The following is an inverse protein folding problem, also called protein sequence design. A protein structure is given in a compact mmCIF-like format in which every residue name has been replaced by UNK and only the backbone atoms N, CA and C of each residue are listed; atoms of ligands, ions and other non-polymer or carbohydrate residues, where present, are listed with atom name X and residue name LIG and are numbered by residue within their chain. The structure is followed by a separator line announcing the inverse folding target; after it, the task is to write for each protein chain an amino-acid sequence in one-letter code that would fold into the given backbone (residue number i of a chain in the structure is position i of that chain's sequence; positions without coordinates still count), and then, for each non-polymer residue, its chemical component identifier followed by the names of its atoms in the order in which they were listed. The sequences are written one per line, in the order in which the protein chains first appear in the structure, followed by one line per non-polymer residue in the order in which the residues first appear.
data_IF_958486897267
#
_entry.id   IF_958486897267
#
_cell.length_a   1.000
_cell.length_b   1.000
_cell.length_c   1.000
_cell.angle_alpha   90.00
_cell.angle_beta   90.00
_cell.angle_gamma   90.00
#
_symmetry.space_group_name_H-M   'P 1'
#
loop_
_entity.id
_entity.type
_entity.pdbx_description
1 polymer ?
#
# COMPACT_ATOMS: atom_id res chain seq x y z
N UNK A 1 -13.68 8.67 -16.15
CA UNK A 1 -14.54 6.81 -16.03
C UNK A 1 -13.63 5.95 -15.37
N UNK A 2 -13.70 5.68 -14.40
CA UNK A 2 -13.30 4.54 -13.59
C UNK A 2 -13.41 2.88 -14.15
N UNK A 3 -12.18 2.35 -13.85
CA UNK A 3 -12.46 0.76 -14.63
C UNK A 3 -11.71 -0.07 -13.74
N UNK A 4 -12.28 -0.86 -12.62
CA UNK A 4 -11.54 -1.74 -12.01
C UNK A 4 -10.27 -2.77 -12.35
N UNK A 5 -9.12 -3.41 -12.68
CA UNK A 5 -9.04 -4.41 -13.22
C UNK A 5 -8.57 -5.49 -12.26
N UNK A 6 -8.21 -5.33 -11.00
CA UNK A 6 -8.15 -6.48 -10.24
C UNK A 6 -7.54 -5.74 -8.56
N UNK A 7 -7.83 -7.19 -7.89
CA UNK A 7 -7.56 -6.89 -6.39
C UNK A 7 -6.74 -8.11 -6.14
N UNK A 8 -5.73 -7.47 -5.01
CA UNK A 8 -4.85 -8.80 -4.37
C UNK A 8 -4.76 -8.58 -3.09
N UNK A 9 -5.35 -9.66 -2.08
CA UNK A 9 -5.10 -9.63 -0.58
C UNK A 9 -3.76 -9.48 -0.07
N UNK A 10 -3.68 -8.13 0.93
CA UNK A 10 -2.68 -8.31 1.39
C UNK A 10 -2.78 -8.63 3.06
N UNK A 11 -3.70 -8.89 3.75
CA UNK A 11 -4.46 -9.08 4.34
C UNK A 11 -5.75 -9.39 4.91
N UNK A 12 -6.38 -10.04 6.13
CA UNK A 12 -7.64 -9.71 6.73
C UNK A 12 -8.56 -8.79 6.27
N UNK A 13 -7.86 -7.39 6.62
CA UNK A 13 -9.09 -6.47 6.50
C UNK A 13 -8.30 -5.63 5.12
N UNK A 14 -7.32 -5.42 4.19
CA UNK A 14 -6.60 -4.90 3.62
C UNK A 14 -6.48 -5.71 1.98
N UNK A 15 -6.67 -5.07 0.74
CA UNK A 15 -6.57 -5.48 -0.03
C UNK A 15 -5.92 -4.45 -0.81
N UNK A 16 -4.95 -5.00 -2.17
CA UNK A 16 -4.12 -4.18 -3.23
C UNK A 16 -5.33 -4.01 -4.08
N UNK A 17 -5.54 -2.96 -4.54
CA UNK A 17 -6.44 -2.26 -6.03
C UNK A 17 -6.11 -2.07 -7.20
N UNK A 18 -6.06 -2.53 -8.20
CA UNK A 18 -5.61 -2.13 -9.59
C UNK A 18 -6.48 -1.32 -10.05
N UNK A 19 -6.11 -0.32 -10.25
CA UNK A 19 -7.95 0.41 -11.43
C UNK A 19 -7.29 1.57 -12.23
N UNK A 20 -8.03 1.90 -13.13
CA UNK A 20 -7.54 2.86 -14.10
C UNK A 20 -8.76 4.13 -13.99
N UNK A 21 -8.42 5.22 -13.51
CA UNK A 21 -9.45 6.07 -13.11
C UNK A 21 -9.16 7.41 -13.87
N UNK A 22 -9.56 8.48 -13.83
CA UNK A 22 -9.47 9.95 -14.33
C UNK A 22 -9.43 10.88 -13.02
N UNK A 23 -8.43 11.79 -12.95
CA UNK A 23 -8.33 12.90 -12.18
C UNK A 23 -7.84 14.05 -12.78
N UNK A 24 -8.67 14.76 -12.83
CA UNK A 24 -8.46 16.23 -13.07
C UNK A 24 -8.09 16.31 -14.58
N UNK A 25 -9.06 15.34 -15.45
CA UNK A 25 -9.18 15.18 -16.85
C UNK A 25 -7.89 14.41 -17.32
N UNK A 26 -6.79 13.83 -16.92
CA UNK A 26 -5.67 13.25 -17.03
C UNK A 26 -6.02 11.86 -16.26
N UNK A 27 -5.57 10.67 -17.36
CA UNK A 27 -6.36 9.23 -17.17
C UNK A 27 -4.79 8.45 -16.25
N UNK A 28 -4.85 7.49 -15.54
CA UNK A 28 -3.66 7.05 -14.77
C UNK A 28 -4.42 5.45 -14.19
N UNK A 29 -3.29 4.94 -14.22
CA UNK A 29 -3.44 3.70 -13.55
C UNK A 29 -2.94 3.79 -12.10
N UNK A 30 -3.87 3.65 -11.13
CA UNK A 30 -3.77 3.43 -9.85
C UNK A 30 -3.56 2.21 -9.14
N UNK A 31 -2.28 1.98 -8.28
CA UNK A 31 -2.26 0.74 -7.71
C UNK A 31 -2.32 1.28 -5.86
N UNK A 32 -3.40 1.06 -5.19
CA UNK A 32 -3.26 1.64 -4.00
C UNK A 32 -4.02 0.70 -2.98
N UNK A 33 -3.51 1.07 -1.98
CA UNK A 33 -4.46 -0.01 -0.53
C UNK A 33 -6.03 0.34 -0.78
N UNK A 34 -6.89 -0.87 -0.45
CA UNK A 34 -8.22 -0.23 0.11
C UNK A 34 -8.52 -1.01 1.49
N UNK A 35 -8.39 -0.39 2.43
CA UNK A 35 -8.93 -1.38 3.62
C UNK A 35 -10.37 -1.36 3.86
N UNK A 36 -11.04 -2.47 4.56
CA UNK A 36 -12.30 -2.58 4.65
C UNK A 36 -12.34 -2.86 6.23
N UNK A 37 -12.84 -1.85 7.39
CA UNK A 37 -12.87 -2.31 8.70
C UNK A 37 -14.13 -1.96 8.94
N UNK A 38 -14.84 -2.19 10.17
CA UNK A 38 -15.87 -1.67 10.74
C UNK A 38 -15.83 -0.17 11.23
N UNK A 39 -14.61 0.54 10.96
CA UNK A 39 -14.69 1.96 11.86
C UNK A 39 -14.49 2.90 10.23
N UNK A 40 -14.07 2.02 9.02
CA UNK A 40 -13.80 2.82 7.80
C UNK A 40 -13.38 1.43 6.45
N UNK A 41 -13.92 2.32 6.11
CA UNK A 41 -13.92 1.62 4.70
C UNK A 41 -13.74 2.22 3.14
N UNK A 42 -12.71 1.86 2.28
CA UNK A 42 -11.78 3.12 1.62
C UNK A 42 -10.33 2.97 0.96
N UNK A 43 -9.90 3.64 0.20
CA UNK A 43 -8.77 3.82 -0.17
C UNK A 43 -8.12 4.46 0.84
N UNK A 44 -6.76 3.81 1.31
CA UNK A 44 -5.24 4.66 2.18
C UNK A 44 -4.87 5.35 1.42
N UNK A 45 -3.65 6.52 2.02
CA UNK A 45 -2.83 7.16 1.53
C UNK A 45 -2.04 6.37 0.96
N UNK A 46 -1.72 5.32 1.52
CA UNK A 46 -0.35 4.11 1.05
C UNK A 46 -0.99 3.42 -0.36
N UNK A 47 -0.24 4.22 -1.51
CA UNK A 47 -0.84 3.73 -3.40
C UNK A 47 0.72 4.56 -4.20
N UNK A 48 0.57 4.45 -5.21
CA UNK A 48 1.10 5.41 -6.27
C UNK A 48 0.09 5.82 -7.28
N UNK A 49 0.26 6.71 -8.39
CA UNK A 49 -0.67 6.41 -9.19
C UNK A 49 0.41 6.94 -10.47
N UNK A 50 0.72 5.61 -11.46
CA UNK A 50 1.16 6.47 -12.64
C UNK A 50 0.43 6.63 -14.52
N UNK A 51 0.76 7.99 -14.41
CA UNK A 51 0.48 8.53 -15.32
C UNK A 51 0.58 7.94 -16.82
N UNK A 52 -1.06 7.82 -17.37
CA UNK A 52 -0.96 7.40 -18.93
C UNK A 52 0.27 7.93 -19.62
N UNK A 53 0.92 8.75 -19.95
CA UNK A 53 2.11 8.90 -20.32
C UNK A 53 3.10 7.72 -19.65
N UNK A 54 3.64 7.86 -18.81
CA UNK A 54 4.70 6.85 -18.20
C UNK A 54 4.03 5.59 -17.79
N UNK A 55 2.56 5.61 -18.51
CA UNK A 55 2.09 3.61 -18.67
C UNK A 55 3.08 2.84 -19.27
N UNK A 56 3.45 2.99 -20.90
CA UNK A 56 4.15 2.51 -21.44
C UNK A 56 5.51 1.83 -20.83
N UNK A 57 6.16 2.75 -20.71
CA UNK A 57 7.49 2.39 -19.21
C UNK A 57 6.96 1.52 -18.45
N UNK A 58 6.21 1.87 -17.90
CA UNK A 58 5.75 0.90 -16.32
C UNK A 58 5.55 -0.16 -16.88
N UNK A 59 4.89 -0.15 -18.47
CA UNK A 59 4.29 -2.27 -18.46
C UNK A 59 5.81 -2.96 -19.00
N UNK A 60 6.78 -1.78 -19.37
CA UNK A 60 7.70 -2.35 -20.08
C UNK A 60 8.94 -3.06 -18.62
N UNK A 61 8.94 -2.25 -17.84
CA UNK A 61 10.01 -2.28 -16.69
C UNK A 61 9.18 -3.63 -15.98
N UNK A 62 7.52 -3.86 -16.03
CA UNK A 62 6.89 -4.94 -15.00
C UNK A 62 7.14 -6.45 -16.47
N UNK A 63 7.28 -5.97 -17.00
CA UNK A 63 7.21 -7.04 -18.38
C UNK A 63 8.68 -7.42 -18.39
N UNK A 64 9.55 -6.75 -17.99
CA UNK A 64 11.01 -7.54 -17.70
C UNK A 64 11.19 -8.52 -16.95
N UNK A 65 10.72 -7.93 -15.92
CA UNK A 65 10.50 -8.85 -14.43
C UNK A 65 10.72 -10.54 -14.99
N UNK A 66 11.16 -11.74 -14.49
CA UNK A 66 11.39 -12.91 -15.17
C UNK A 66 10.64 -13.43 -14.04
N UNK A 67 10.00 -14.94 -13.84
CA UNK A 67 9.75 -15.64 -13.02
C UNK A 67 10.55 -16.65 -11.86
N UNK A 68 12.27 -15.94 -12.69
CA UNK A 68 12.99 -16.86 -11.98
C UNK A 68 13.31 -15.23 -11.13
N UNK A 69 13.87 -14.27 -11.00
CA UNK A 69 13.99 -12.81 -10.40
C UNK A 69 13.22 -12.99 -9.22
N UNK A 70 11.42 -13.61 -9.14
CA UNK A 70 10.83 -13.40 -8.37
C UNK A 70 10.60 -14.56 -7.38
N UNK A 71 11.59 -15.83 -7.40
CA UNK A 71 12.07 -17.05 -6.89
C UNK A 71 12.86 -16.40 -5.73
N UNK A 72 12.48 -16.66 -4.63
CA UNK A 72 12.63 -16.58 -3.31
C UNK A 72 14.41 -17.42 -3.22
N UNK A 73 15.59 -16.62 -3.61
CA UNK A 73 17.05 -17.24 -2.88
C UNK A 73 16.48 -17.11 -1.37
N UNK A 74 16.61 -18.03 -0.61
CA UNK A 74 15.94 -17.87 1.21
C UNK A 74 17.83 -17.26 1.38
N UNK A 75 17.82 -16.14 1.43
CA UNK A 75 18.77 -15.38 2.35
C UNK A 75 18.22 -15.45 4.08
N UNK A 76 18.67 -16.26 4.07
CA UNK A 76 18.67 -16.14 5.73
C UNK A 76 19.64 -15.14 6.09
N UNK A 77 19.21 -13.70 6.97
CA UNK A 77 19.63 -12.93 7.61
C UNK A 77 18.92 -12.53 8.59
N UNK A 78 18.72 -12.33 10.02
CA UNK A 78 18.17 -12.55 11.19
C UNK A 78 18.25 -10.83 11.22
N UNK A 79 16.91 -10.18 11.43
CA UNK A 79 17.39 -8.93 12.32
C UNK A 79 16.51 -8.55 14.15
N UNK A 80 17.37 -9.07 14.73
CA UNK A 80 17.66 -8.96 16.21
C UNK A 80 15.95 -8.47 16.62
N UNK A 81 15.68 -9.20 17.68
CA UNK A 81 14.88 -8.24 18.42
C UNK A 81 15.81 -7.58 19.66
N UNK A 82 15.64 -6.49 19.74
CA UNK A 82 16.36 -5.80 21.02
C UNK A 82 15.34 -5.92 21.82
N UNK A 83 15.26 -5.67 23.39
CA UNK A 83 13.64 -5.50 24.29
C UNK A 83 14.64 -4.30 24.89
N UNK A 84 13.25 -3.64 25.26
CA UNK A 84 12.76 -2.16 26.77
C UNK A 84 14.03 -1.68 26.91
N UNK A 85 13.06 -0.38 27.19
CA UNK A 85 12.96 0.60 28.90
C UNK A 85 11.94 1.27 28.45
N UNK A 86 11.21 1.04 29.21
CA UNK A 86 10.35 1.71 30.82
C UNK A 86 10.26 3.33 30.53
N UNK A 87 8.44 3.71 30.79
CA UNK A 87 8.15 4.95 30.88
C UNK A 87 8.72 5.54 32.58
N UNK A 88 8.19 6.76 32.58
CA UNK A 88 7.29 6.99 33.49
C UNK A 88 6.40 8.44 32.74
N UNK A 89 4.99 7.94 32.67
CA UNK A 89 4.44 8.75 34.11
C UNK A 89 3.84 10.05 33.79
N UNK A 90 2.21 10.20 34.19
CA UNK A 90 2.01 11.57 34.74
C UNK A 90 2.23 13.14 34.55
N UNK A 91 1.69 13.63 33.04
CA UNK A 91 0.68 14.79 33.66
C UNK A 91 -0.37 15.13 32.35
N UNK A 92 -1.48 15.62 32.53
CA UNK A 92 -1.96 16.31 33.54
C UNK A 92 -3.41 16.28 33.55
N UNK A 93 -4.11 15.29 34.29
CA UNK A 93 -6.05 15.51 34.36
C UNK A 93 -6.25 17.11 34.79
N UNK A 94 -6.76 17.84 33.63
CA UNK A 94 -7.61 19.38 34.04
C UNK A 94 -8.77 18.89 34.25
N UNK A 95 -9.06 19.24 35.64
CA UNK A 95 -10.40 19.15 35.71
C UNK A 95 -11.46 20.07 35.23
N UNK A 96 -12.83 19.78 34.48
CA UNK A 96 -13.81 20.89 34.63
C UNK A 96 -14.28 21.93 35.37
N UNK A 97 -14.46 23.26 34.82
CA UNK A 97 -14.94 23.91 35.45
C UNK A 97 -15.30 25.23 34.71
#
# INVERSE_FOLDING_TARGET
MEKEIGKIPKNDQAEILLRIDDFGGRRGFTIREFVTSEKYTGFTKAGVRILSKDFPKFKEMINSISEEDMTEEEKAGEVEEKPKKKTPKNQEELPDY
#
